data_IF_582448261319
#
_entry.id   IF_582448261319
#
_cell.length_a   1.000
_cell.length_b   1.000
_cell.length_c   1.000
_cell.angle_alpha   90.00
_cell.angle_beta   90.00
_cell.angle_gamma   90.00
#
_symmetry.space_group_name_H-M   'P 1'
#
loop_
_entity.id
_entity.type
_entity.pdbx_description
1 polymer ?
#
# COMPACT_ATOMS: atom_id res chain seq x y z
N UNK A 1 53.08 -30.42 -33.48
CA UNK A 1 52.40 -29.74 -33.79
C UNK A 1 51.08 -30.13 -32.89
N UNK A 2 50.95 -29.47 -31.72
CA UNK A 2 50.32 -29.98 -30.54
C UNK A 2 48.81 -29.16 -31.01
N UNK A 3 47.71 -29.71 -31.04
CA UNK A 3 46.46 -28.93 -31.44
C UNK A 3 45.75 -29.16 -29.93
N UNK A 4 45.84 -28.33 -28.96
CA UNK A 4 44.74 -28.50 -28.09
C UNK A 4 43.48 -28.42 -27.86
N UNK A 5 42.78 -29.46 -28.11
CA UNK A 5 41.35 -29.54 -28.38
C UNK A 5 40.68 -28.94 -26.86
N UNK A 6 40.25 -27.35 -26.69
CA UNK A 6 39.59 -26.53 -25.78
C UNK A 6 38.02 -27.68 -26.17
N UNK A 7 37.96 -28.57 -25.05
CA UNK A 7 36.86 -28.68 -24.50
C UNK A 7 35.88 -27.97 -24.00
N UNK A 8 34.90 -27.71 -24.56
CA UNK A 8 33.82 -26.65 -23.64
C UNK A 8 32.89 -27.75 -23.48
N UNK A 9 33.17 -27.85 -21.78
CA UNK A 9 32.22 -28.23 -20.84
C UNK A 9 31.01 -27.18 -20.70
N UNK A 10 29.53 -27.53 -22.08
CA UNK A 10 28.86 -26.46 -21.98
C UNK A 10 27.92 -27.35 -20.06
N UNK A 11 28.42 -26.91 -18.85
CA UNK A 11 27.76 -27.07 -17.83
C UNK A 11 26.27 -26.58 -18.54
N UNK A 12 25.06 -26.32 -18.81
CA UNK A 12 23.80 -26.25 -18.87
C UNK A 12 23.79 -25.78 -17.76
N UNK A 13 23.29 -24.63 -17.45
CA UNK A 13 22.54 -24.71 -16.00
C UNK A 13 21.44 -25.44 -15.86
N UNK A 14 21.21 -26.39 -15.06
CA UNK A 14 20.01 -26.96 -15.00
C UNK A 14 19.38 -25.84 -14.14
N UNK A 15 18.52 -25.39 -15.01
CA UNK A 15 17.32 -24.68 -14.22
C UNK A 15 16.50 -25.53 -13.71
N UNK A 16 16.82 -25.78 -12.23
CA UNK A 16 15.59 -26.82 -11.12
C UNK A 16 14.68 -25.99 -11.11
N UNK A 17 13.60 -26.45 -12.00
CA UNK A 17 12.40 -25.47 -11.75
C UNK A 17 12.06 -26.06 -10.35
N UNK A 18 11.25 -25.16 -9.23
CA UNK A 18 11.47 -25.23 -7.74
C UNK A 18 9.82 -26.33 -8.37
N UNK A 19 9.91 -27.33 -7.10
CA UNK A 19 8.42 -27.48 -6.86
C UNK A 19 7.36 -26.59 -7.05
N UNK A 20 6.07 -27.42 -7.11
CA UNK A 20 5.45 -26.32 -7.56
C UNK A 20 4.54 -25.98 -5.98
N UNK A 21 4.65 -27.01 -5.16
CA UNK A 21 4.54 -26.75 -4.03
C UNK A 21 5.35 -25.47 -3.32
N UNK A 22 6.77 -25.51 -3.18
CA UNK A 22 7.54 -24.63 -3.18
C UNK A 22 6.92 -23.04 -3.23
N UNK A 23 6.32 -23.33 -4.50
CA UNK A 23 6.10 -21.51 -4.69
C UNK A 23 4.30 -21.64 -3.76
N UNK A 24 3.77 -22.39 -3.47
CA UNK A 24 2.12 -22.48 -2.94
C UNK A 24 2.52 -21.93 -1.26
N UNK A 25 3.92 -22.41 -0.53
CA UNK A 25 4.35 -22.59 0.14
C UNK A 25 4.52 -21.12 0.75
N UNK A 26 5.71 -20.53 -0.49
CA UNK A 26 6.18 -19.08 -0.34
C UNK A 26 4.92 -17.76 -0.87
N UNK A 27 3.88 -18.35 -1.27
CA UNK A 27 2.54 -17.47 -1.18
C UNK A 27 1.98 -17.79 -0.09
N UNK A 28 1.87 -18.62 0.92
CA UNK A 28 1.51 -18.55 2.18
C UNK A 28 1.85 -17.59 2.94
N UNK A 29 3.39 -18.05 2.78
CA UNK A 29 4.22 -17.00 3.70
C UNK A 29 4.21 -15.62 3.43
N UNK A 30 4.29 -15.25 2.30
CA UNK A 30 3.63 -13.49 1.64
C UNK A 30 2.15 -13.24 2.17
N UNK A 31 1.94 -14.37 2.25
CA UNK A 31 0.15 -13.59 2.52
C UNK A 31 0.13 -13.29 4.21
N UNK A 32 1.48 -14.45 4.95
CA UNK A 32 0.81 -13.90 6.59
C UNK A 32 1.62 -12.66 6.76
N UNK A 33 2.90 -12.50 6.21
CA UNK A 33 3.73 -11.46 5.99
C UNK A 33 2.59 -9.90 5.72
N UNK A 34 1.94 -9.92 4.91
CA UNK A 34 0.73 -9.23 4.21
C UNK A 34 0.07 -9.15 5.22
N UNK A 35 -0.61 -9.87 5.99
CA UNK A 35 -1.66 -9.82 6.80
C UNK A 35 -1.05 -8.95 8.14
N UNK A 36 0.47 -9.31 8.55
CA UNK A 36 0.69 -8.51 9.57
C UNK A 36 0.77 -7.00 9.34
N UNK A 37 1.64 -6.77 8.35
CA UNK A 37 1.32 -5.29 8.00
C UNK A 37 0.18 -4.83 7.66
N UNK A 38 -1.24 -4.76 7.39
CA UNK A 38 -2.09 -4.58 6.94
C UNK A 38 -2.77 -4.56 8.44
N UNK A 39 -2.42 -5.59 9.72
CA UNK A 39 -2.86 -5.28 10.89
C UNK A 39 -2.32 -4.03 11.45
N UNK A 40 -0.65 -4.20 11.44
CA UNK A 40 0.42 -2.90 11.82
C UNK A 40 -0.47 -1.24 11.36
N UNK A 41 -1.00 -1.37 9.98
CA UNK A 41 -1.63 -0.34 9.41
C UNK A 41 -2.70 -0.11 9.87
N UNK A 42 -3.80 -1.26 10.31
CA UNK A 42 -4.58 -0.69 11.14
C UNK A 42 -4.74 -0.15 12.87
N UNK A 43 -3.71 -0.71 12.78
CA UNK A 43 -3.26 -0.02 14.32
C UNK A 43 -2.68 0.90 14.68
N UNK A 44 -2.17 1.34 13.83
CA UNK A 44 -1.64 2.64 13.52
C UNK A 44 -2.27 3.74 12.95
N UNK A 45 -3.39 3.41 12.23
CA UNK A 45 -4.55 4.06 12.04
C UNK A 45 -5.67 4.23 13.03
N UNK A 46 -5.92 3.70 13.90
CA UNK A 46 -6.52 3.20 15.64
C UNK A 46 -6.19 4.13 16.60
N UNK A 47 -4.37 4.33 16.74
CA UNK A 47 -4.01 4.94 17.58
C UNK A 47 -3.46 6.33 17.12
N UNK A 48 -4.09 6.82 15.58
CA UNK A 48 -3.69 7.58 15.40
C UNK A 48 -1.59 8.29 15.19
N UNK A 49 -1.22 6.71 15.01
CA UNK A 49 0.32 6.81 14.87
C UNK A 49 0.42 7.18 13.25
N UNK A 50 0.28 8.35 12.54
CA UNK A 50 0.36 7.91 11.51
C UNK A 50 1.58 8.34 10.30
N UNK A 51 2.81 8.53 11.30
CA UNK A 51 3.76 8.25 10.78
C UNK A 51 4.52 7.13 10.49
N UNK A 52 3.72 6.16 10.97
CA UNK A 52 4.67 4.36 10.53
C UNK A 52 3.76 4.13 9.55
N UNK A 53 2.93 5.16 8.78
CA UNK A 53 1.75 4.83 7.79
C UNK A 53 2.29 4.46 6.44
N UNK A 54 3.52 5.06 6.60
CA UNK A 54 4.42 5.32 4.90
C UNK A 54 5.24 4.24 4.68
N UNK A 55 5.82 4.18 6.05
CA UNK A 55 6.92 2.82 5.87
C UNK A 55 5.86 1.22 5.62
N UNK A 56 4.83 1.37 6.11
CA UNK A 56 3.64 0.49 6.27
C UNK A 56 3.31 -0.02 5.16
N UNK A 57 2.83 1.28 4.00
CA UNK A 57 2.16 1.09 3.04
C UNK A 57 3.60 1.02 1.95
N UNK A 58 4.84 1.45 2.19
CA UNK A 58 6.18 0.59 1.36
C UNK A 58 6.50 -1.09 1.51
N UNK A 59 6.37 -0.94 2.91
CA UNK A 59 6.29 -2.93 3.20
C UNK A 59 4.94 -3.70 2.36
N UNK A 60 3.67 -2.96 1.83
CA UNK A 60 2.96 -3.37 1.45
C UNK A 60 2.46 -4.01 0.05
N UNK A 61 3.39 -2.76 -0.82
CA UNK A 61 3.57 -2.32 -1.71
C UNK A 61 4.74 -3.69 -2.43
N UNK A 62 6.03 -4.02 -1.86
CA UNK A 62 6.68 -4.70 -2.00
C UNK A 62 6.41 -6.35 -1.55
N UNK A 63 5.44 -6.41 -0.60
CA UNK A 63 4.58 -7.76 -0.52
C UNK A 63 3.95 -7.86 -1.85
N UNK A 64 3.02 -7.09 -1.93
CA UNK A 64 1.95 -7.17 -3.08
C UNK A 64 2.78 -6.99 -4.01
N UNK A 65 3.83 -7.14 -4.95
CA UNK A 65 4.76 -7.29 -5.94
C UNK A 65 5.69 -8.19 -5.70
N UNK A 66 6.17 -8.68 -4.91
CA UNK A 66 6.40 -10.23 -4.67
C UNK A 66 5.32 -11.03 -4.41
N UNK A 67 3.84 -11.11 -3.97
CA UNK A 67 2.91 -12.16 -4.31
C UNK A 67 2.70 -12.02 -5.76
N UNK A 68 2.25 -10.68 -6.20
CA UNK A 68 2.33 -10.82 -7.69
C UNK A 68 3.28 -11.85 -8.84
N UNK A 69 4.47 -11.60 -8.67
CA UNK A 69 5.70 -12.45 -9.18
C UNK A 69 5.65 -13.96 -9.13
N UNK A 70 5.46 -14.13 -7.23
CA UNK A 70 5.06 -15.65 -7.11
C UNK A 70 3.71 -16.35 -8.12
N UNK A 71 2.81 -15.59 -7.96
CA UNK A 71 1.40 -15.87 -8.73
C UNK A 71 1.74 -16.30 -10.43
N UNK A 72 2.72 -15.14 -11.02
CA UNK A 72 3.37 -15.38 -12.12
C UNK A 72 3.92 -16.64 -12.59
N UNK A 73 4.77 -17.18 -11.62
CA UNK A 73 5.63 -18.03 -11.71
C UNK A 73 4.33 -19.42 -11.09
N UNK A 74 3.86 -19.29 -10.63
CA UNK A 74 2.93 -20.61 -10.59
C UNK A 74 1.97 -20.73 -11.77
N UNK A 75 1.54 -19.66 -12.65
CA UNK A 75 0.87 -20.15 -13.55
C UNK A 75 1.87 -19.91 -14.92
N UNK A 76 2.48 -20.37 -14.77
CA UNK A 76 3.87 -20.48 -15.66
C UNK A 76 4.47 -21.71 -15.76
N UNK A 77 3.87 -22.69 -14.27
CA UNK A 77 4.59 -24.15 -13.79
C UNK A 77 4.00 -25.00 -14.92
N UNK A 78 4.68 -25.89 -15.19
CA UNK A 78 4.17 -26.72 -15.96
C UNK A 78 3.70 -27.75 -15.38
N UNK A 79 3.74 -27.66 -14.14
CA UNK A 79 2.63 -28.56 -13.31
C UNK A 79 1.47 -28.01 -12.54
N UNK A 80 0.92 -26.77 -13.19
CA UNK A 80 -0.29 -25.76 -12.65
C UNK A 80 -1.17 -26.75 -12.84
N UNK A 81 -1.21 -27.89 -13.86
CA UNK A 81 -2.74 -28.79 -13.48
C UNK A 81 -2.89 -28.63 -12.39
N UNK A 82 -1.99 -29.80 -11.21
CA UNK A 82 -2.18 -29.83 -10.44
C UNK A 82 -2.95 -29.34 -9.05
N UNK A 83 -2.56 -27.83 -9.57
CA UNK A 83 -3.91 -26.68 -8.37
C UNK A 83 -5.10 -26.88 -8.31
N UNK A 84 -5.82 -27.76 -9.33
CA UNK A 84 -7.02 -27.99 -9.76
C UNK A 84 -7.32 -29.75 -8.73
N UNK A 85 -6.26 -30.48 -8.57
CA UNK A 85 -6.72 -31.51 -8.19
C UNK A 85 -5.40 -31.85 -6.89
N UNK A 86 -4.51 -32.61 -7.31
CA UNK A 86 -3.43 -32.36 -5.26
C UNK A 86 -3.25 -31.04 -4.71
N UNK A 87 -2.94 -30.47 -5.33
CA UNK A 87 -3.04 -29.29 -4.33
C UNK A 87 -4.33 -28.04 -4.19
N UNK A 88 -5.35 -28.64 -4.39
CA UNK A 88 -6.63 -28.36 -4.44
C UNK A 88 -6.91 -27.49 -3.05
N UNK A 89 -6.58 -27.90 -2.34
CA UNK A 89 -6.43 -27.86 -0.20
C UNK A 89 -5.69 -26.29 0.10
N UNK A 90 -4.46 -26.58 -0.96
CA UNK A 90 -3.76 -25.53 -0.14
C UNK A 90 -3.89 -24.10 -1.20
N UNK A 91 -4.59 -24.33 -2.64
CA UNK A 91 -4.99 -23.29 -3.18
C UNK A 91 -6.13 -22.35 -2.56
N UNK A 92 -7.04 -23.06 -1.71
CA UNK A 92 -7.96 -22.98 -1.25
C UNK A 92 -7.71 -22.03 0.14
N UNK A 93 -6.73 -22.78 0.93
CA UNK A 93 -6.27 -22.05 1.96
C UNK A 93 -5.73 -20.69 1.43
N UNK A 94 -5.02 -20.47 0.76
CA UNK A 94 -4.12 -19.06 -0.13
C UNK A 94 -5.41 -18.29 -0.93
N UNK A 95 -6.98 -19.08 -1.60
CA UNK A 95 -7.62 -17.87 -1.45
C UNK A 95 -7.99 -17.47 -0.65
N UNK A 96 -8.18 -18.19 0.55
CA UNK A 96 -9.30 -17.69 1.63
C UNK A 96 -8.03 -16.56 2.56
N UNK A 97 -6.99 -16.93 2.62
CA UNK A 97 -5.87 -15.84 3.10
C UNK A 97 -5.78 -14.05 2.21
N UNK A 98 -6.09 -14.61 0.59
CA UNK A 98 -6.34 -13.32 0.18
C UNK A 98 -6.99 -12.96 0.34
N UNK A 99 -8.66 -12.92 -0.11
CA UNK A 99 -9.97 -12.33 0.32
C UNK A 99 -9.97 -11.85 2.28
N UNK A 100 -8.94 -12.43 3.08
CA UNK A 100 -8.87 -11.80 4.13
C UNK A 100 -8.01 -10.62 4.26
N UNK A 101 -7.10 -10.51 3.78
CA UNK A 101 -6.25 -9.30 3.39
C UNK A 101 -6.90 -8.23 2.45
N UNK A 102 -7.94 -8.69 1.60
CA UNK A 102 -8.19 -7.85 0.52
C UNK A 102 -9.29 -6.96 1.57
N UNK A 103 -10.71 -7.63 2.57
CA UNK A 103 -11.42 -7.37 3.12
C UNK A 103 -10.53 -6.32 4.13
N UNK A 104 -9.40 -6.70 4.69
CA UNK A 104 -8.85 -5.87 5.96
C UNK A 104 -8.61 -5.19 5.23
N UNK A 105 -7.50 -4.73 4.13
CA UNK A 105 -6.93 -3.42 2.95
C UNK A 105 -8.63 -2.56 2.94
N UNK A 106 -9.42 -3.08 2.33
CA UNK A 106 -10.44 -2.27 2.81
C UNK A 106 -10.53 -1.52 3.43
N UNK A 107 -10.84 -2.00 4.42
CA UNK A 107 -11.46 -1.43 5.89
C UNK A 107 -10.22 -0.08 6.32
N UNK A 108 -8.87 -0.48 5.62
CA UNK A 108 -7.89 0.05 6.24
C UNK A 108 -8.09 1.26 5.21
N UNK A 109 -8.12 1.26 4.05
CA UNK A 109 -8.52 2.26 3.09
C UNK A 109 -9.71 3.24 3.07
N UNK A 110 -10.63 2.67 3.86
CA UNK A 110 -11.88 3.65 4.42
C UNK A 110 -11.40 4.27 5.79
N UNK A 111 -10.71 3.86 6.61
CA UNK A 111 -10.13 4.44 7.89
C UNK A 111 -9.51 5.73 6.97
N UNK A 112 -8.22 5.55 6.33
CA UNK A 112 -7.31 6.40 6.05
C UNK A 112 -8.19 7.49 5.08
N UNK A 113 -8.90 7.21 4.51
CA UNK A 113 -10.17 8.31 3.81
C UNK A 113 -10.87 8.99 4.93
N UNK A 114 -11.07 8.35 5.58
CA UNK A 114 -11.97 9.29 7.23
C UNK A 114 -11.03 9.87 7.23
N UNK A 115 -9.81 9.96 8.31
CA UNK A 115 -8.99 10.49 8.50
C UNK A 115 -8.40 11.31 7.92
N UNK A 116 -8.15 11.76 6.41
CA UNK A 116 -7.50 12.43 5.50
C UNK A 116 -9.19 13.35 5.40
N UNK A 117 -10.29 13.35 5.46
CA UNK A 117 -10.97 13.99 5.32
C UNK A 117 -11.37 14.58 6.31
N UNK A 118 -11.39 14.28 7.96
CA UNK A 118 -11.09 15.02 9.05
C UNK A 118 -9.87 16.00 9.58
N UNK A 119 -8.30 15.74 8.43
CA UNK A 119 -7.92 16.72 8.42
C UNK A 119 -7.86 17.40 7.39
N UNK A 120 -8.72 17.80 6.62
CA UNK A 120 -8.68 18.80 5.67
C UNK A 120 -9.33 19.41 6.54
N UNK A 121 -10.95 18.89 7.04
CA UNK A 121 -11.53 19.80 7.40
C UNK A 121 -11.42 20.70 8.72
N UNK A 122 -10.18 19.94 9.93
CA UNK A 122 -9.50 20.84 10.58
C UNK A 122 -8.77 21.96 9.78
N UNK A 123 -8.21 21.67 8.75
CA UNK A 123 -7.16 22.35 8.03
C UNK A 123 -8.35 23.85 7.41
N UNK A 124 -9.21 23.58 6.85
CA UNK A 124 -10.13 24.47 6.00
C UNK A 124 -10.49 25.42 7.84
N UNK A 125 -10.92 24.78 9.05
CA UNK A 125 -11.58 25.52 9.94
C UNK A 125 -10.25 26.68 10.18
N UNK A 126 -8.93 25.80 10.36
CA UNK A 126 -7.41 26.72 10.72
C UNK A 126 -7.32 27.79 10.08
N UNK A 127 -7.46 27.58 8.41
CA UNK A 127 -7.15 28.61 7.36
C UNK A 127 -8.37 29.77 7.48
N UNK A 128 -9.37 29.87 8.19
CA UNK A 128 -11.02 29.97 8.24
C UNK A 128 -10.76 30.79 9.65
N UNK A 129 -9.96 30.75 10.38
CA UNK A 129 -9.77 31.40 11.91
C UNK A 129 -8.62 32.26 11.23
N UNK A 130 -7.43 32.37 10.96
CA UNK A 130 -6.45 32.53 10.29
C UNK A 130 -6.67 33.87 9.66
N UNK A 131 -7.43 33.75 8.35
CA UNK A 131 -8.26 34.52 7.30
C UNK A 131 -9.00 35.87 8.12
N UNK A 132 -9.94 35.27 9.21
CA UNK A 132 -10.76 36.15 10.62
C UNK A 132 -9.65 37.02 10.71
N UNK A 133 -8.74 36.44 11.44
CA UNK A 133 -7.86 37.13 12.48
C UNK A 133 -6.68 38.06 11.66
N UNK A 134 -6.72 37.91 10.41
CA UNK A 134 -5.75 38.59 9.42
C UNK A 134 -6.55 39.28 8.54
N UNK A 135 -7.61 39.51 8.89
CA UNK A 135 -8.19 40.41 8.34
C UNK A 135 -8.60 41.39 10.01
N UNK A 136 -8.84 41.15 10.63
CA UNK A 136 -8.87 42.26 11.51
C UNK A 136 -7.27 42.53 12.49
N UNK A 137 -5.94 42.07 11.33
CA UNK A 137 -4.86 42.58 11.88
C UNK A 137 -4.58 43.60 11.04
N UNK A 138 -4.98 43.20 9.77
CA UNK A 138 -4.50 44.15 8.32
C UNK A 138 -4.85 45.46 8.31
N UNK A 139 -4.33 45.90 9.38
CA UNK A 139 -4.66 48.01 9.08
C UNK A 139 -3.12 48.18 8.91
N UNK A 140 -3.27 48.38 7.40
CA UNK A 140 -1.62 49.04 6.69
C UNK A 140 -1.28 50.03 7.68
N UNK A 141 0.28 50.17 7.71
CA UNK A 141 0.86 51.67 8.12
C UNK A 141 0.05 52.57 7.98
N UNK A 142 -0.89 52.70 6.61
CA UNK A 142 -1.29 54.16 6.21
C UNK A 142 -3.25 53.75 6.89
N UNK A 143 -3.25 52.90 8.02
CA UNK A 143 -4.71 53.45 8.60
C UNK A 143 -5.87 52.68 7.72
N UNK A 144 -5.60 51.79 6.21
CA UNK A 144 -6.20 51.40 5.39
C UNK A 144 -6.91 50.31 5.78
N UNK A 145 -8.15 49.53 6.37
CA UNK A 145 -8.43 48.01 6.42
C UNK A 145 -8.75 47.45 4.97
N UNK A 146 -7.14 46.92 4.16
CA UNK A 146 -7.96 45.80 3.34
C UNK A 146 -8.86 44.72 3.88
N UNK A 147 -9.94 44.86 3.54
CA UNK A 147 -11.15 43.47 3.32
C UNK A 147 -10.62 42.61 2.22
N UNK A 148 -9.90 41.78 2.59
CA UNK A 148 -9.83 40.65 1.18
C UNK A 148 -10.82 39.34 1.92
N UNK A 149 -11.69 39.21 1.14
CA UNK A 149 -13.03 38.17 1.04
C UNK A 149 -14.58 38.53 0.89
N UNK A 150 -15.09 38.00 0.42
CA UNK A 150 -16.66 38.28 -0.25
C UNK A 150 -17.24 38.38 1.22
N UNK A 151 -17.07 39.93 1.91
CA UNK A 151 -18.56 39.87 2.93
C UNK A 151 -18.24 41.16 3.19
N UNK A 152 -19.29 41.55 2.15
CA UNK A 152 -19.69 42.97 2.73
C UNK A 152 -21.20 41.97 3.31
N UNK A 153 -21.15 42.10 4.35
CA UNK A 153 -22.79 42.90 5.32
C UNK A 153 -22.09 44.25 5.18
N UNK A 154 -22.65 44.74 4.31
CA UNK A 154 -23.09 46.30 4.16
C UNK A 154 -23.86 46.08 5.36
N UNK A 155 -23.73 46.78 6.59
CA UNK A 155 -24.73 47.20 7.14
C UNK A 155 -24.55 48.95 6.89
N UNK A 156 -25.93 48.95 5.84
CA UNK A 156 -26.03 50.35 5.58
C UNK A 156 -27.06 50.97 7.02
N UNK A 157 -26.37 51.95 7.47
CA UNK A 157 -27.11 52.23 8.91
C UNK A 157 -28.17 53.21 8.50
#
# INVERSE_FOLDING_TARGET
MNTSRFVFNKTTPQNTVRPLKDYLDGQKEILEKLEKVIQAEYESLKDRHLENLKPLSEMKSDLMLKLQSNDQRIKLHSEVAKLHTEFLPEVTIIKNMMKKCQFRNEINGKLITMCMQSANKLQAVLLGVRDVVTRNMTYTAKGYATARGPSRLSVDA
#
